data_IF_627088203242
#
_entry.id   IF_627088203242
#
_cell.length_a   1.000
_cell.length_b   1.000
_cell.length_c   1.000
_cell.angle_alpha   90.00
_cell.angle_beta   90.00
_cell.angle_gamma   90.00
#
_symmetry.space_group_name_H-M   'P 1'
#
loop_
_entity.id
_entity.type
_entity.pdbx_description
1 polymer ?
#
# COMPACT_ATOMS: atom_id res chain seq x y z
N UNK A 1 0.70 18.91 11.71
CA UNK A 1 0.31 17.91 12.16
C UNK A 1 0.62 18.70 13.85
N UNK A 2 -0.32 18.73 14.88
CA UNK A 2 -0.38 18.54 16.08
C UNK A 2 0.05 17.29 16.87
N UNK A 3 1.54 16.72 17.56
CA UNK A 3 1.12 15.23 18.07
C UNK A 3 0.24 15.75 19.39
N UNK A 4 -0.47 16.94 19.52
CA UNK A 4 -1.41 16.45 21.32
C UNK A 4 -2.16 15.44 21.40
N UNK A 5 -2.84 14.71 20.11
CA UNK A 5 -3.90 14.32 20.43
C UNK A 5 -3.34 12.43 20.20
N UNK A 6 -1.98 12.29 19.72
CA UNK A 6 -1.63 10.98 19.43
C UNK A 6 -1.17 9.79 20.28
N UNK A 7 -1.98 8.40 20.70
CA UNK A 7 -1.10 8.36 22.02
C UNK A 7 -0.95 6.93 21.24
N UNK A 8 0.13 6.67 21.70
CA UNK A 8 1.17 5.08 21.73
C UNK A 8 0.60 4.08 22.62
N UNK A 9 0.23 2.32 22.37
CA UNK A 9 -0.19 2.00 23.08
C UNK A 9 -0.20 0.76 22.85
N UNK A 10 0.23 -0.43 23.47
CA UNK A 10 0.43 -1.90 22.75
C UNK A 10 -0.42 -2.83 22.52
N UNK A 11 -0.89 -3.41 22.27
CA UNK A 11 -1.78 -4.67 22.11
C UNK A 11 -2.32 -4.84 23.75
N UNK A 12 -1.19 -5.34 24.71
CA UNK A 12 -1.36 -5.95 25.53
C UNK A 12 -2.06 -4.97 26.78
N UNK A 13 -1.16 -3.59 26.88
CA UNK A 13 -1.85 -2.60 27.56
C UNK A 13 -3.95 -2.34 27.11
N UNK A 14 -4.02 -2.37 25.86
CA UNK A 14 -4.96 -2.44 25.67
C UNK A 14 -6.37 -3.47 26.30
N UNK A 15 -5.68 -4.60 26.08
CA UNK A 15 -6.15 -6.17 26.81
C UNK A 15 -6.44 -5.61 28.49
N UNK A 16 -5.37 -5.33 28.90
CA UNK A 16 -5.68 -5.27 30.47
C UNK A 16 -6.60 -3.87 30.76
N UNK A 17 -6.78 -3.10 30.10
CA UNK A 17 -7.27 -2.01 29.97
C UNK A 17 -8.96 -2.56 29.58
N UNK A 18 -9.34 -3.18 29.28
CA UNK A 18 -10.63 -3.84 28.92
C UNK A 18 -11.07 -5.05 30.09
N UNK A 19 -9.71 -5.72 30.07
CA UNK A 19 -10.00 -6.61 31.14
C UNK A 19 -10.39 -5.90 33.10
N UNK A 20 -9.82 -4.47 33.18
CA UNK A 20 -9.96 -3.48 34.14
C UNK A 20 -11.40 -3.35 34.01
N UNK A 21 -12.19 -3.53 32.55
CA UNK A 21 -13.75 -2.48 32.66
C UNK A 21 -13.52 -1.09 32.49
N UNK A 22 -12.18 -0.83 31.53
CA UNK A 22 -12.19 0.84 31.61
C UNK A 22 -12.87 0.49 29.69
N UNK A 23 -13.95 0.91 29.78
CA UNK A 23 -15.09 1.68 28.03
C UNK A 23 -14.12 2.34 26.95
N UNK A 24 -14.44 1.80 26.06
CA UNK A 24 -13.70 2.85 24.97
C UNK A 24 -14.63 4.25 24.83
N UNK A 25 -13.81 5.39 25.06
CA UNK A 25 -14.35 6.57 25.12
C UNK A 25 -14.73 7.24 23.91
N UNK A 26 -15.04 6.11 22.72
CA UNK A 26 -15.70 6.44 21.16
C UNK A 26 -17.11 5.90 21.68
N UNK A 27 -18.07 6.83 21.34
CA UNK A 27 -19.54 7.03 21.46
C UNK A 27 -19.80 5.95 20.23
N UNK A 28 -19.88 4.75 20.84
CA UNK A 28 -20.30 3.61 19.44
C UNK A 28 -21.74 3.93 18.84
N UNK A 29 -22.61 4.13 20.14
CA UNK A 29 -24.06 4.44 19.72
C UNK A 29 -24.06 5.45 18.74
N UNK A 30 -23.47 6.27 18.63
CA UNK A 30 -23.53 7.09 17.41
C UNK A 30 -23.42 6.40 16.32
N UNK A 31 -21.97 6.07 16.35
CA UNK A 31 -21.37 4.90 15.23
C UNK A 31 -22.11 3.89 14.63
N UNK A 32 -22.65 3.32 14.79
CA UNK A 32 -23.87 2.18 14.56
C UNK A 32 -24.65 2.75 14.31
N UNK A 33 -25.35 3.89 15.20
CA UNK A 33 -26.97 4.53 14.39
C UNK A 33 -25.71 5.30 13.16
N UNK A 34 -25.17 5.43 12.88
CA UNK A 34 -24.94 6.50 11.52
C UNK A 34 -25.70 5.81 10.01
N UNK A 35 -25.95 6.60 9.33
CA UNK A 35 -26.16 5.82 8.12
C UNK A 35 -25.57 6.12 7.45
N UNK A 36 -25.58 5.02 5.86
CA UNK A 36 -24.85 4.94 4.60
C UNK A 36 -24.36 6.71 4.06
N UNK A 37 -25.63 7.18 3.96
CA UNK A 37 -26.44 8.49 3.47
C UNK A 37 -25.00 9.68 4.28
N UNK A 38 -25.11 9.35 5.44
CA UNK A 38 -24.05 9.85 6.55
C UNK A 38 -22.79 10.20 6.24
N UNK A 39 -22.68 8.53 5.95
CA UNK A 39 -21.13 8.51 5.96
C UNK A 39 -20.95 9.50 4.18
N UNK A 40 -21.56 8.70 3.06
CA UNK A 40 -21.33 8.93 1.79
C UNK A 40 -21.03 10.38 2.14
N UNK A 41 -21.55 11.31 2.66
CA UNK A 41 -21.57 13.16 2.84
C UNK A 41 -20.40 13.28 3.34
N UNK A 42 -20.12 12.81 4.42
CA UNK A 42 -18.63 13.00 5.00
C UNK A 42 -17.76 12.86 4.69
N UNK A 43 -17.81 11.27 3.67
CA UNK A 43 -16.63 11.23 2.75
C UNK A 43 -16.38 12.35 1.58
N UNK A 44 -17.31 12.57 0.92
CA UNK A 44 -17.31 13.55 0.11
C UNK A 44 -16.48 15.22 0.91
N UNK A 45 -17.28 15.28 1.85
CA UNK A 45 -16.87 16.80 2.19
C UNK A 45 -15.52 16.47 2.84
N UNK A 46 -14.95 15.69 3.15
CA UNK A 46 -13.55 15.00 3.26
C UNK A 46 -12.04 15.84 2.40
N UNK A 47 -11.01 17.24 2.80
CA UNK A 47 -10.74 17.37 1.51
C UNK A 47 -9.51 16.12 1.37
N UNK A 48 -9.05 15.81 2.07
CA UNK A 48 -7.88 14.76 1.98
C UNK A 48 -8.62 12.89 1.57
N UNK A 49 -9.87 13.13 1.39
CA UNK A 49 -10.77 12.02 0.08
C UNK A 49 -10.63 12.34 -1.24
N UNK A 50 -10.75 13.56 -1.26
CA UNK A 50 -11.19 14.47 -2.65
C UNK A 50 -10.39 13.71 -3.99
N UNK A 51 -9.30 13.39 -4.16
CA UNK A 51 -8.12 13.01 -4.97
C UNK A 51 -8.64 11.55 -4.82
N UNK A 52 -9.37 10.92 -4.02
CA UNK A 52 -9.21 9.17 -3.88
C UNK A 52 -10.83 8.52 -4.41
N UNK A 53 -11.85 9.67 -4.93
CA UNK A 53 -13.26 9.27 -4.77
C UNK A 53 -13.63 8.47 -6.15
N UNK A 54 -12.27 9.09 -7.36
CA UNK A 54 -12.52 8.14 -8.62
C UNK A 54 -11.73 6.61 -8.24
N UNK A 55 -11.45 6.75 -7.51
CA UNK A 55 -10.11 5.36 -7.99
C UNK A 55 -10.88 4.00 -8.15
N UNK A 56 -10.79 3.52 -9.12
CA UNK A 56 -11.49 2.11 -9.18
C UNK A 56 -10.67 0.89 -9.11
N UNK A 57 -10.85 0.56 -7.77
CA UNK A 57 -9.94 -0.90 -6.97
C UNK A 57 -10.61 -2.10 -7.30
N UNK A 58 -11.70 -2.21 -8.69
CA UNK A 58 -11.71 -3.42 -9.42
C UNK A 58 -10.45 -4.06 -9.97
N UNK A 59 -9.68 -2.55 -10.60
CA UNK A 59 -8.91 -2.76 -11.45
C UNK A 59 -7.47 -3.43 -10.05
N UNK A 60 -7.38 -3.04 -8.94
CA UNK A 60 -6.04 -3.28 -8.20
C UNK A 60 -5.47 -4.73 -8.02
N UNK A 61 -4.51 -4.88 -8.45
CA UNK A 61 -4.00 -5.82 -8.48
C UNK A 61 -3.02 -6.35 -7.05
N UNK A 62 -3.21 -7.91 -6.64
CA UNK A 62 -2.99 -8.09 -5.24
C UNK A 62 -1.44 -8.60 -5.81
N UNK A 63 -0.56 -7.75 -5.19
CA UNK A 63 0.96 -7.77 -4.96
C UNK A 63 1.62 -8.31 -3.94
N UNK A 64 1.63 -9.92 -4.11
CA UNK A 64 2.15 -10.28 -2.58
C UNK A 64 3.67 -10.04 -3.17
N UNK A 65 4.24 -9.76 -1.88
CA UNK A 65 6.20 -9.48 -1.81
C UNK A 65 6.87 -10.38 -2.15
N UNK A 66 6.99 -10.86 -3.79
CA UNK A 66 7.89 -11.97 -3.71
C UNK A 66 9.41 -11.76 -3.48
N UNK A 67 9.80 -13.07 -2.93
CA UNK A 67 11.56 -12.72 -2.48
C UNK A 67 12.27 -12.76 -3.62
N UNK A 68 12.99 -11.95 -3.86
CA UNK A 68 13.87 -11.49 -4.78
C UNK A 68 15.23 -12.67 -4.49
N UNK A 69 15.11 -13.53 -5.58
CA UNK A 69 16.34 -14.32 -5.28
C UNK A 69 17.87 -13.52 -5.85
N UNK A 70 18.59 -13.58 -5.09
CA UNK A 70 19.99 -13.09 -5.29
C UNK A 70 20.86 -13.91 -6.32
N UNK A 71 20.99 -13.35 -7.54
CA UNK A 71 21.93 -14.63 -8.29
C UNK A 71 23.40 -13.79 -8.70
N UNK A 72 24.24 -13.52 -9.31
CA UNK A 72 25.30 -13.35 -9.76
C UNK A 72 25.11 -13.42 -11.32
N UNK A 73 24.75 -12.50 -12.01
CA UNK A 73 24.89 -12.60 -13.69
C UNK A 73 25.75 -11.50 -14.47
N UNK A 74 26.54 -11.44 -15.59
CA UNK A 74 27.39 -11.04 -16.13
C UNK A 74 25.83 -10.17 -17.53
N UNK A 75 26.07 -8.87 -17.14
CA UNK A 75 25.90 -7.95 -18.31
C UNK A 75 27.27 -7.33 -19.20
N UNK A 76 26.43 -6.34 -20.05
CA UNK A 76 27.25 -6.19 -20.65
C UNK A 76 27.77 -4.40 -20.18
N UNK A 77 28.63 -3.67 -20.38
CA UNK A 77 29.10 -2.72 -20.09
C UNK A 77 28.51 -1.27 -20.25
N UNK A 78 27.72 -0.94 -21.34
CA UNK A 78 27.14 -0.47 -21.81
C UNK A 78 25.13 -0.27 -21.14
N UNK A 79 24.83 -1.42 -21.17
CA UNK A 79 23.45 -1.63 -20.03
C UNK A 79 23.95 -1.39 -18.71
N UNK A 80 24.57 -1.85 -17.90
CA UNK A 80 25.06 -1.18 -16.87
C UNK A 80 25.24 -0.08 -16.36
N UNK A 81 26.23 0.93 -17.58
CA UNK A 81 26.46 2.38 -17.39
C UNK A 81 24.82 3.03 -17.72
N UNK A 82 24.13 2.58 -18.68
CA UNK A 82 22.78 3.11 -19.25
C UNK A 82 21.76 3.37 -17.86
N UNK A 83 21.72 2.19 -17.12
CA UNK A 83 20.69 1.84 -16.40
C UNK A 83 21.12 2.57 -14.80
N UNK A 84 22.81 3.04 -14.60
CA UNK A 84 23.22 3.27 -13.37
C UNK A 84 23.56 5.06 -13.74
N UNK A 85 22.93 5.68 -14.53
CA UNK A 85 23.14 7.00 -14.99
C UNK A 85 21.35 7.51 -14.48
N UNK A 86 20.96 6.62 -14.06
CA UNK A 86 19.15 7.19 -13.91
C UNK A 86 19.13 7.08 -11.76
N UNK A 87 20.27 6.73 -11.71
CA UNK A 87 20.60 6.76 -10.47
C UNK A 87 20.02 5.66 -9.57
N UNK A 88 19.87 6.41 -8.27
CA UNK A 88 19.46 5.10 -6.91
C UNK A 88 18.34 4.33 -7.71
N UNK A 89 18.29 2.79 -7.31
CA UNK A 89 17.23 1.66 -8.10
C UNK A 89 17.71 1.06 -9.34
N UNK A 90 18.52 1.30 -9.86
CA UNK A 90 18.77 0.91 -10.74
C UNK A 90 18.79 -0.50 -11.20
N UNK A 91 18.92 -1.66 -10.17
CA UNK A 91 18.64 -3.09 -10.47
C UNK A 91 17.26 -3.25 -10.41
N UNK A 92 16.56 -2.42 -9.29
CA UNK A 92 14.86 -2.87 -9.86
C UNK A 92 14.66 -2.02 -11.13
N UNK A 93 15.37 -1.06 -11.65
CA UNK A 93 14.75 -1.02 -13.20
C UNK A 93 15.24 -2.07 -14.44
N UNK A 94 16.33 -3.05 -13.85
CA UNK A 94 16.99 -4.11 -14.71
C UNK A 94 15.68 -5.13 -14.81
N UNK A 95 15.03 -5.32 -13.36
CA UNK A 95 14.39 -6.21 -13.06
C UNK A 95 13.14 -6.26 -13.67
N UNK A 96 12.88 -4.90 -13.44
CA UNK A 96 11.25 -4.20 -14.20
C UNK A 96 11.50 -4.42 -16.16
N UNK A 97 12.17 -4.58 -16.70
CA UNK A 97 12.80 -4.48 -18.07
C UNK A 97 12.75 -6.20 -18.55
N UNK A 98 13.48 -6.92 -17.98
CA UNK A 98 13.17 -8.27 -17.63
C UNK A 98 11.84 -9.12 -16.95
N UNK A 99 10.80 -8.61 -16.18
CA UNK A 99 9.53 -9.07 -15.96
C UNK A 99 9.08 -8.79 -17.31
N UNK A 100 9.08 -7.42 -17.82
CA UNK A 100 7.81 -7.11 -19.13
C UNK A 100 8.19 -7.95 -20.37
N UNK A 101 9.81 -8.37 -20.62
CA UNK A 101 10.43 -9.38 -21.65
C UNK A 101 9.97 -10.89 -20.63
N UNK A 102 9.98 -11.17 -19.90
CA UNK A 102 8.92 -12.34 -19.40
C UNK A 102 7.63 -12.35 -19.76
N UNK A 103 6.56 -11.23 -19.39
CA UNK A 103 5.13 -11.22 -19.51
C UNK A 103 4.91 -11.29 -21.39
N UNK A 104 5.70 -11.05 -22.24
CA UNK A 104 5.47 -10.59 -23.76
C UNK A 104 5.97 -11.98 -24.47
N UNK A 105 7.09 -13.01 -23.91
CA UNK A 105 7.34 -14.16 -24.36
C UNK A 105 6.14 -15.03 -23.86
N UNK A 106 5.80 -14.80 -22.53
CA UNK A 106 4.63 -15.97 -22.17
C UNK A 106 3.44 -15.19 -23.26
N UNK A 107 2.80 -14.49 -23.31
CA UNK A 107 1.88 -14.26 -24.05
C UNK A 107 1.81 -14.79 -25.50
N UNK A 108 2.92 -14.87 -25.99
CA UNK A 108 3.49 -15.37 -27.44
C UNK A 108 3.45 -16.87 -27.62
N UNK A 109 3.72 -17.36 -26.41
CA UNK A 109 3.67 -18.85 -26.43
C UNK A 109 2.37 -18.99 -25.94
N UNK A 110 1.24 -18.45 -25.92
CA UNK A 110 0.09 -18.93 -25.25
C UNK A 110 -1.12 -18.67 -25.91
N UNK A 111 -0.31 -18.09 -27.73
CA UNK A 111 -0.81 -18.20 -28.68
C UNK A 111 -0.23 -18.99 -29.83
#
# INVERSE_FOLDING_TARGET
MKSENITRITTDEILAKRARGEVSETDWARVDAMTDEDIERAMRDDPDWADFIDIDWSKAEWMVPVAKKAVSIRLDQDIVDFFQASGKGYQTRINAVLRHYMSEEKKRRAK
#
